data_IF_403812500545
#
_entry.id   IF_403812500545
#
_cell.length_a   1.000
_cell.length_b   1.000
_cell.length_c   1.000
_cell.angle_alpha   90.00
_cell.angle_beta   90.00
_cell.angle_gamma   90.00
#
_symmetry.space_group_name_H-M   'P 1'
#
loop_
_entity.id
_entity.type
_entity.pdbx_description
1 polymer ?
#
# COMPACT_ATOMS: atom_id res chain seq x y z
N UNK A 1 -46.05 -29.30 23.67
CA UNK A 1 -45.62 -28.07 22.54
C UNK A 1 -44.83 -27.47 23.41
N UNK A 2 -43.40 -27.14 23.85
CA UNK A 2 -42.54 -26.52 24.19
C UNK A 2 -41.16 -25.77 23.31
N UNK A 3 -41.53 -25.41 22.02
CA UNK A 3 -40.14 -24.73 20.89
C UNK A 3 -40.76 -23.34 20.55
N UNK A 4 -41.48 -22.74 21.61
CA UNK A 4 -41.98 -20.90 20.90
C UNK A 4 -40.61 -20.40 22.26
N UNK A 5 -40.31 -20.76 23.04
CA UNK A 5 -39.74 -19.99 23.75
C UNK A 5 -38.21 -19.79 23.52
N UNK A 6 -37.30 -20.97 23.25
CA UNK A 6 -35.93 -20.63 22.57
C UNK A 6 -35.59 -19.74 21.10
N UNK A 7 -36.77 -19.94 20.52
CA UNK A 7 -36.44 -18.86 18.98
C UNK A 7 -36.32 -17.63 19.17
N UNK A 8 -36.69 -16.76 20.17
CA UNK A 8 -36.48 -15.26 20.55
C UNK A 8 -35.03 -15.25 20.93
N UNK A 9 -34.29 -15.76 21.76
CA UNK A 9 -33.04 -15.39 22.23
C UNK A 9 -31.83 -15.62 20.81
N UNK A 10 -32.53 -16.87 20.17
CA UNK A 10 -31.70 -17.29 18.83
C UNK A 10 -31.65 -16.33 17.99
N UNK A 11 -32.60 -15.22 17.96
CA UNK A 11 -33.42 -14.94 16.88
C UNK A 11 -32.60 -13.04 17.02
N UNK A 12 -32.62 -12.79 18.74
CA UNK A 12 -32.19 -11.54 19.48
C UNK A 12 -30.86 -12.10 19.08
N UNK A 13 -29.77 -13.14 19.42
CA UNK A 13 -28.33 -13.53 19.02
C UNK A 13 -28.02 -13.19 17.33
N UNK A 14 -28.43 -13.68 16.74
CA UNK A 14 -28.30 -13.50 15.41
C UNK A 14 -27.98 -12.34 14.65
N UNK A 15 -29.23 -11.15 15.16
CA UNK A 15 -29.63 -9.98 15.38
C UNK A 15 -28.35 -9.42 15.32
N UNK A 16 -28.15 -9.56 16.68
CA UNK A 16 -26.65 -8.77 17.37
C UNK A 16 -25.38 -9.23 16.64
N UNK A 17 -25.33 -10.33 15.84
CA UNK A 17 -23.90 -10.25 15.38
C UNK A 17 -24.25 -9.74 14.08
N UNK A 18 -25.45 -9.65 13.25
CA UNK A 18 -25.45 -9.05 12.36
C UNK A 18 -25.28 -7.46 11.81
N UNK A 19 -25.36 -7.28 13.29
CA UNK A 19 -25.33 -5.95 13.35
C UNK A 19 -23.52 -5.41 13.91
N UNK A 20 -22.84 -6.58 14.13
CA UNK A 20 -21.52 -5.93 14.51
C UNK A 20 -20.70 -5.67 13.46
N UNK A 21 -20.42 -3.96 13.37
CA UNK A 21 -19.53 -3.95 12.30
C UNK A 21 -17.98 -4.15 12.21
N UNK A 22 -17.55 -4.55 11.40
CA UNK A 22 -16.08 -5.23 11.34
C UNK A 22 -15.40 -4.02 11.36
N UNK A 23 -14.52 -3.61 12.44
CA UNK A 23 -13.43 -2.83 11.92
C UNK A 23 -12.34 -3.31 11.15
N UNK A 24 -12.49 -2.41 10.10
CA UNK A 24 -11.45 -1.99 8.78
C UNK A 24 -10.27 -1.91 9.34
N UNK A 25 -9.80 -3.00 9.52
CA UNK A 25 -8.24 -2.75 9.62
C UNK A 25 -7.37 -1.83 8.93
N UNK A 26 -6.73 0.02 8.72
CA UNK A 26 -6.19 0.71 7.59
C UNK A 26 -5.26 0.00 7.14
N UNK A 27 -4.19 0.37 6.39
CA UNK A 27 -3.13 -0.30 5.04
C UNK A 27 -1.79 1.09 5.91
N UNK A 28 -1.08 -0.13 6.21
CA UNK A 28 0.51 0.39 6.65
C UNK A 28 0.60 1.25 4.71
N UNK A 29 1.13 2.84 5.35
CA UNK A 29 2.29 3.03 4.23
C UNK A 29 3.28 3.61 4.41
N UNK A 30 4.18 3.10 3.49
CA UNK A 30 5.91 3.67 3.32
C UNK A 30 6.63 4.51 2.49
N UNK A 31 7.20 5.25 2.88
CA UNK A 31 7.81 5.71 1.71
C UNK A 31 9.24 5.44 1.51
N UNK A 32 9.80 4.98 0.26
CA UNK A 32 10.51 4.19 -0.36
C UNK A 32 11.62 5.17 -1.09
N UNK A 33 12.77 5.37 -1.44
CA UNK A 33 13.77 5.76 -2.17
C UNK A 33 14.53 6.63 -1.84
N UNK A 34 14.95 7.26 -0.64
CA UNK A 34 15.40 8.21 -0.06
C UNK A 34 17.29 7.13 0.62
N UNK A 35 17.50 5.95 0.65
CA UNK A 35 18.36 5.45 0.87
C UNK A 35 18.70 4.29 0.15
N UNK A 36 20.23 4.47 -0.64
CA UNK A 36 20.79 3.48 -1.43
C UNK A 36 20.86 1.82 -1.04
N UNK A 37 20.79 2.24 0.88
CA UNK A 37 20.90 1.09 2.00
C UNK A 37 19.43 0.20 1.66
N UNK A 38 18.74 0.78 1.47
CA UNK A 38 17.40 0.74 2.05
C UNK A 38 16.99 -0.74 1.17
N UNK A 39 15.95 -1.63 1.43
CA UNK A 39 15.46 -2.92 1.13
C UNK A 39 14.84 -2.36 -0.77
N UNK A 40 15.15 -2.80 -1.75
CA UNK A 40 14.29 -3.21 -2.69
C UNK A 40 13.17 -2.49 -3.28
N UNK A 41 12.56 -1.50 -3.67
CA UNK A 41 11.09 -1.94 -3.90
C UNK A 41 10.50 -3.16 -4.15
N UNK A 42 10.67 -4.15 -5.13
CA UNK A 42 10.76 -5.30 -5.14
C UNK A 42 10.35 -6.00 -3.53
N UNK A 43 11.61 -6.28 -2.84
CA UNK A 43 11.49 -6.11 -1.63
C UNK A 43 10.61 -6.15 -0.45
N UNK A 44 10.85 -4.94 -0.84
CA UNK A 44 9.34 -3.34 0.28
C UNK A 44 7.63 -4.36 -0.04
N UNK A 45 7.11 -4.52 -1.48
CA UNK A 45 6.53 -5.00 -1.61
C UNK A 45 6.19 -6.14 -1.38
N UNK A 46 6.94 -7.33 -1.55
CA UNK A 46 7.02 -8.60 -0.77
C UNK A 46 6.86 -8.63 0.45
N UNK A 47 6.80 -8.27 1.79
CA UNK A 47 7.51 -7.99 2.78
C UNK A 47 5.67 -8.48 3.17
N UNK A 48 4.51 -7.86 2.72
CA UNK A 48 3.23 -7.98 2.84
C UNK A 48 2.65 -7.80 4.06
N UNK A 49 3.86 -6.20 4.24
CA UNK A 49 3.30 -5.26 5.78
C UNK A 49 2.23 -4.03 4.91
N UNK A 50 2.62 -3.39 3.60
CA UNK A 50 2.24 -2.54 3.50
C UNK A 50 1.14 -2.46 2.03
N UNK A 51 0.04 -1.42 2.39
CA UNK A 51 -1.12 -1.21 1.52
C UNK A 51 -0.64 0.31 0.22
N UNK A 52 0.33 0.79 1.12
CA UNK A 52 0.75 2.11 -0.01
C UNK A 52 2.12 2.44 0.28
N UNK A 53 2.83 2.78 -1.08
CA UNK A 53 4.41 3.07 -1.17
C UNK A 53 4.54 4.73 -1.75
N UNK A 54 4.91 5.07 -1.33
CA UNK A 54 5.18 6.13 -1.43
C UNK A 54 6.47 6.74 -2.19
N UNK A 55 6.67 6.57 -3.60
CA UNK A 55 7.93 6.36 -3.77
C UNK A 55 8.78 8.44 -3.82
N UNK A 56 9.70 8.10 -3.43
CA UNK A 56 10.72 9.91 -2.65
C UNK A 56 11.74 9.74 -3.32
N UNK A 57 11.97 10.72 -4.26
CA UNK A 57 11.39 11.91 -4.49
C UNK A 57 10.96 12.62 -5.88
N UNK A 58 10.24 13.39 -6.06
CA UNK A 58 9.75 14.21 -7.37
C UNK A 58 10.71 15.62 -6.54
N UNK A 59 11.83 15.92 -6.28
CA UNK A 59 12.47 16.79 -5.83
C UNK A 59 12.64 18.00 -6.39
N UNK A 60 12.59 18.31 -7.85
CA UNK A 60 12.78 19.40 -8.87
C UNK A 60 11.25 19.51 -9.41
N UNK A 61 10.76 20.73 -9.14
CA UNK A 61 9.19 20.44 -10.08
C UNK A 61 9.13 22.68 -10.24
N UNK A 62 8.11 22.94 -10.92
CA UNK A 62 7.77 23.93 -11.28
C UNK A 62 8.53 25.27 -11.46
N UNK A 63 8.09 26.45 -11.88
CA UNK A 63 8.62 27.59 -12.32
C UNK A 63 9.62 27.51 -13.47
N UNK A 64 8.88 26.64 -14.57
CA UNK A 64 10.06 26.27 -15.63
C UNK A 64 10.92 25.53 -15.67
N UNK A 65 11.15 24.74 -14.74
CA UNK A 65 11.99 24.29 -14.55
C UNK A 65 11.93 22.11 -15.20
N UNK A 66 12.76 22.13 -15.28
CA UNK A 66 12.97 20.26 -15.68
C UNK A 66 12.65 19.60 -14.79
N UNK A 67 11.72 19.19 -14.62
CA UNK A 67 11.38 18.06 -13.40
C UNK A 67 11.92 16.94 -13.15
N UNK A 68 12.70 16.70 -12.09
CA UNK A 68 13.88 15.86 -11.40
C UNK A 68 13.23 14.77 -10.57
N UNK A 69 13.40 13.51 -10.69
CA UNK A 69 13.23 12.24 -10.00
C UNK A 69 14.78 12.42 -8.90
N UNK A 70 14.70 12.09 -7.48
CA UNK A 70 15.72 11.41 -6.99
C UNK A 70 15.88 10.26 -6.25
N UNK A 71 16.12 9.24 -6.34
CA UNK A 71 16.11 7.45 -5.77
C UNK A 71 17.30 7.77 -5.18
N UNK A 72 17.32 8.74 -4.53
CA UNK A 72 18.98 8.64 -3.95
C UNK A 72 19.84 7.54 -4.74
N UNK A 73 20.90 6.32 -3.72
CA UNK A 73 21.66 5.58 -4.63
C UNK A 73 20.88 4.69 -5.57
N UNK A 74 19.62 4.32 -5.59
CA UNK A 74 19.14 3.31 -6.06
C UNK A 74 19.24 2.96 -7.58
N UNK A 75 19.52 4.29 -8.47
CA UNK A 75 19.27 4.19 -9.89
C UNK A 75 19.72 5.91 -10.39
N UNK A 76 20.55 6.24 -11.46
CA UNK A 76 20.27 7.66 -12.09
C UNK A 76 19.17 7.68 -13.04
N UNK A 77 18.15 8.78 -12.82
CA UNK A 77 17.25 9.24 -14.02
C UNK A 77 17.79 9.67 -15.11
N UNK A 78 18.89 10.48 -14.81
CA UNK A 78 19.37 10.97 -16.12
C UNK A 78 19.87 10.47 -17.63
N UNK A 79 20.03 8.95 -17.42
CA UNK A 79 20.36 8.11 -18.82
C UNK A 79 19.24 6.74 -18.47
N UNK A 80 18.00 7.40 -17.65
CA UNK A 80 17.07 6.17 -17.83
C UNK A 80 17.12 5.34 -17.00
N UNK A 81 18.43 5.15 -16.78
CA UNK A 81 18.66 3.85 -15.25
C UNK A 81 17.51 3.68 -14.44
N UNK A 82 16.33 4.62 -13.86
CA UNK A 82 15.32 4.34 -13.35
C UNK A 82 14.11 3.40 -13.25
N UNK A 83 13.84 3.18 -15.01
CA UNK A 83 12.99 2.53 -15.86
C UNK A 83 12.95 1.18 -14.86
N UNK A 84 14.20 1.01 -14.59
CA UNK A 84 14.16 -0.92 -13.35
C UNK A 84 12.92 -0.98 -12.99
N UNK A 85 12.62 0.62 -12.22
CA UNK A 85 11.67 0.55 -11.02
C UNK A 85 10.28 0.32 -11.68
N UNK A 86 10.36 0.03 -12.66
CA UNK A 86 8.38 -0.13 -13.82
C UNK A 86 8.36 -1.44 -13.61
N UNK A 87 9.18 -2.68 -13.27
CA UNK A 87 9.08 -4.22 -12.81
C UNK A 87 8.75 -4.11 -11.72
N UNK A 88 9.23 -3.77 -10.71
CA UNK A 88 8.91 -3.52 -9.71
C UNK A 88 7.77 -2.69 -8.85
N UNK A 89 7.26 -1.72 -9.33
CA UNK A 89 6.13 -1.00 -9.40
C UNK A 89 4.58 -1.88 -9.96
N UNK A 90 4.91 -2.79 -10.93
CA UNK A 90 3.97 -3.79 -11.44
C UNK A 90 4.38 -4.70 -10.52
N UNK A 91 5.31 -5.12 -10.30
CA UNK A 91 4.62 -6.49 -8.86
C UNK A 91 3.91 -5.84 -7.76
N UNK A 92 4.34 -4.68 -7.58
CA UNK A 92 3.35 -3.93 -5.87
C UNK A 92 1.85 -3.80 -6.53
N UNK A 93 2.08 -3.73 -8.18
CA UNK A 93 0.14 -3.14 -8.27
C UNK A 93 -0.35 -4.79 -8.20
N UNK A 94 0.35 -5.77 -8.79
CA UNK A 94 -0.11 -7.08 -8.64
C UNK A 94 -1.09 -7.56 -7.66
N UNK A 95 -0.20 -7.25 -6.51
CA UNK A 95 -0.29 -7.40 -4.79
C UNK A 95 -1.76 -6.51 -4.63
N UNK A 96 -2.07 -5.95 -5.05
CA UNK A 96 -3.30 -4.71 -4.56
C UNK A 96 -2.34 -3.20 -4.01
N UNK A 97 -1.24 -3.55 -3.94
CA UNK A 97 0.02 -2.15 -3.61
C UNK A 97 -0.78 -1.18 -3.91
N UNK A 98 -0.78 0.24 -3.39
CA UNK A 98 -0.84 1.39 -4.34
C UNK A 98 0.54 2.10 -4.52
N UNK A 99 1.17 2.52 -5.18
CA UNK A 99 2.07 3.30 -5.55
C UNK A 99 1.99 3.78 -6.21
N UNK A 100 2.58 5.70 -5.39
CA UNK A 100 2.27 6.93 -5.82
C UNK A 100 3.64 7.43 -5.53
N UNK A 101 3.91 8.39 -6.65
CA UNK A 101 4.74 9.67 -6.63
C UNK A 101 4.48 11.17 -6.03
#
# INVERSE_FOLDING_TARGET
MATKTQAIPIFLSLLVLALIEVSHAGGIGIYWGQSGSETTLNTTCNSGLYKYVSIAFLNKFGSGRTPGLNLAGHCNPANGGCRVASSAIRNCQSKGIKVML
#
